data_IF_927456632770
#
_entry.id   IF_927456632770
#
_cell.length_a   1.000
_cell.length_b   1.000
_cell.length_c   1.000
_cell.angle_alpha   90.00
_cell.angle_beta   90.00
_cell.angle_gamma   90.00
#
_symmetry.space_group_name_H-M   'P 1'
#
loop_
_entity.id
_entity.type
_entity.pdbx_description
1 polymer ?
#
# COMPACT_ATOMS: atom_id res chain seq x y z
N UNK A 1 43.99 32.89 24.64
CA UNK A 1 43.06 32.35 24.47
C UNK A 1 42.06 31.60 25.49
N UNK A 2 40.73 31.98 25.60
CA UNK A 2 39.80 32.65 26.50
C UNK A 2 39.19 31.01 26.91
N UNK A 3 39.19 30.63 28.47
CA UNK A 3 38.32 30.14 29.03
C UNK A 3 36.81 29.64 28.46
N UNK A 4 36.79 29.26 27.89
CA UNK A 4 35.47 28.72 27.95
C UNK A 4 34.55 27.86 29.46
N UNK A 5 34.37 28.31 29.91
CA UNK A 5 33.38 27.43 30.79
C UNK A 5 32.02 27.11 31.28
N UNK A 6 32.18 26.40 31.65
CA UNK A 6 30.65 25.21 31.45
C UNK A 6 29.63 25.36 31.64
N UNK A 7 28.87 27.31 32.29
CA UNK A 7 28.00 27.27 32.08
C UNK A 7 27.50 27.97 31.11
N UNK A 8 28.26 27.98 29.83
CA UNK A 8 27.74 28.75 28.31
C UNK A 8 27.51 27.57 27.06
N UNK A 9 27.50 26.12 27.92
CA UNK A 9 27.19 25.25 26.69
C UNK A 9 25.43 24.63 27.53
N UNK A 10 25.03 25.19 28.85
CA UNK A 10 23.67 24.71 29.05
C UNK A 10 22.63 25.79 28.22
N UNK A 11 23.03 26.81 28.14
CA UNK A 11 21.78 27.77 27.22
C UNK A 11 22.02 27.74 25.85
N UNK A 12 22.91 26.29 24.66
CA UNK A 12 22.88 26.41 23.75
C UNK A 12 22.06 25.63 22.42
N UNK A 13 21.06 24.99 23.93
CA UNK A 13 20.18 23.55 22.98
C UNK A 13 19.07 24.81 22.30
N UNK A 14 18.86 24.57 21.30
CA UNK A 14 17.89 24.80 20.44
C UNK A 14 16.19 23.78 21.01
N UNK A 15 15.02 24.35 20.46
CA UNK A 15 14.22 23.37 20.98
C UNK A 15 13.98 22.01 20.53
N UNK A 16 14.49 22.11 19.05
CA UNK A 16 14.47 20.70 18.31
C UNK A 16 15.80 19.70 18.85
N UNK A 17 16.31 19.89 19.63
CA UNK A 17 17.32 19.04 20.47
C UNK A 17 16.47 18.94 21.56
N UNK A 18 16.09 19.58 22.43
CA UNK A 18 15.08 19.26 23.53
C UNK A 18 13.72 18.28 23.27
N UNK A 19 13.80 18.22 21.95
CA UNK A 19 12.19 17.40 21.44
C UNK A 19 12.89 16.16 21.33
N UNK A 20 14.08 15.63 20.60
CA UNK A 20 14.55 14.79 20.53
C UNK A 20 15.16 13.74 21.76
N UNK A 21 15.70 14.65 22.60
CA UNK A 21 15.82 13.81 24.03
C UNK A 21 14.98 13.61 24.57
N UNK A 22 13.92 14.00 24.65
CA UNK A 22 12.19 13.72 24.98
C UNK A 22 11.70 12.54 24.31
N UNK A 23 12.11 11.97 22.96
CA UNK A 23 11.49 10.96 22.10
C UNK A 23 12.23 10.27 22.81
N UNK A 24 13.59 9.70 22.88
CA UNK A 24 14.49 8.50 23.02
C UNK A 24 14.73 8.60 24.29
N UNK A 25 14.79 9.10 24.97
CA UNK A 25 14.98 8.76 26.78
C UNK A 25 14.61 9.77 27.56
N UNK A 26 13.26 9.71 27.96
CA UNK A 26 12.71 10.94 29.19
C UNK A 26 13.14 11.27 29.83
N UNK A 27 13.55 9.91 30.91
CA UNK A 27 14.46 10.22 32.23
C UNK A 27 15.65 11.38 31.95
N UNK A 28 16.25 11.86 31.31
CA UNK A 28 17.37 12.76 31.04
C UNK A 28 16.92 14.52 31.20
N UNK A 29 15.58 14.49 30.93
CA UNK A 29 14.88 16.09 31.57
C UNK A 29 14.57 15.58 32.63
N UNK A 30 14.50 17.25 33.46
CA UNK A 30 13.88 17.41 34.69
C UNK A 30 12.35 17.70 34.21
N UNK A 31 11.76 17.91 35.18
CA UNK A 31 10.30 18.32 35.15
C UNK A 31 9.68 19.61 34.00
N UNK A 32 11.03 20.11 34.20
CA UNK A 32 10.68 21.42 33.12
C UNK A 32 11.55 21.50 32.37
N UNK A 33 11.57 20.27 31.39
CA UNK A 33 12.49 20.22 30.13
C UNK A 33 13.90 20.73 29.99
N UNK A 34 14.83 20.96 31.13
CA UNK A 34 15.85 21.33 31.04
C UNK A 34 16.90 19.55 31.43
N UNK A 35 18.13 19.96 31.15
CA UNK A 35 18.90 18.65 31.20
C UNK A 35 19.41 18.57 32.78
N UNK A 36 19.52 17.27 32.94
CA UNK A 36 20.15 17.09 34.69
C UNK A 36 21.32 17.43 34.34
N UNK A 37 21.99 18.15 35.46
CA UNK A 37 23.07 18.77 35.70
C UNK A 37 24.72 17.77 36.21
N UNK A 38 24.59 17.04 36.35
CA UNK A 38 25.37 15.88 36.94
C UNK A 38 25.71 14.77 35.51
N UNK A 39 25.28 14.75 34.39
CA UNK A 39 25.52 13.52 33.55
C UNK A 39 25.56 13.91 32.37
N UNK A 40 26.54 15.06 32.41
CA UNK A 40 27.37 15.93 30.80
C UNK A 40 28.38 15.70 31.42
N UNK A 41 29.16 14.77 31.18
CA UNK A 41 30.86 15.02 30.96
C UNK A 41 31.62 15.12 29.48
N UNK A 42 33.15 15.54 29.36
CA UNK A 42 33.05 15.54 27.60
C UNK A 42 32.98 14.61 27.01
N UNK A 43 32.54 13.32 27.86
CA UNK A 43 32.50 11.97 26.96
C UNK A 43 30.94 12.18 26.52
N UNK A 44 30.12 13.00 26.91
CA UNK A 44 28.41 13.44 26.48
C UNK A 44 29.07 14.25 24.88
N UNK A 45 29.78 15.00 25.17
CA UNK A 45 30.04 15.39 23.82
C UNK A 45 30.31 15.11 22.82
N UNK A 46 30.83 13.88 23.27
CA UNK A 46 31.29 12.62 22.10
C UNK A 46 30.64 11.48 21.54
N UNK A 47 29.29 11.29 22.78
CA UNK A 47 28.31 10.66 22.68
C UNK A 47 26.86 11.04 22.01
N UNK A 48 27.11 13.06 22.38
CA UNK A 48 25.93 13.50 21.53
C UNK A 48 26.44 13.40 19.87
N UNK A 49 27.75 14.17 19.89
CA UNK A 49 28.30 13.71 18.31
C UNK A 49 28.18 12.24 17.50
N UNK A 50 27.93 11.48 18.03
CA UNK A 50 28.21 10.32 18.12
C UNK A 50 26.25 9.70 18.02
N UNK A 51 25.72 10.41 18.75
CA UNK A 51 23.97 10.79 18.69
C UNK A 51 23.43 11.43 17.64
N UNK A 52 23.98 12.39 17.51
CA UNK A 52 23.57 13.60 16.47
C UNK A 52 24.52 12.31 14.59
N UNK A 53 25.10 11.57 15.12
CA UNK A 53 25.77 10.82 13.50
C UNK A 53 25.05 9.77 13.65
N UNK A 54 24.15 9.22 14.82
CA UNK A 54 23.42 7.88 14.38
C UNK A 54 22.21 8.30 14.38
N UNK A 55 21.60 9.56 14.62
CA UNK A 55 20.24 10.36 14.09
C UNK A 55 20.38 10.95 13.08
N UNK A 56 21.43 11.79 12.29
CA UNK A 56 22.24 11.69 10.88
C UNK A 56 23.18 10.74 10.72
N UNK A 57 22.83 10.09 9.69
CA UNK A 57 23.47 8.83 9.35
C UNK A 57 24.47 9.56 8.47
N UNK A 58 25.69 10.31 8.67
CA UNK A 58 26.89 10.13 7.87
C UNK A 58 28.03 9.92 8.51
N UNK A 59 28.11 7.97 8.30
CA UNK A 59 29.17 7.56 8.64
C UNK A 59 30.27 7.84 7.26
N UNK A 60 31.63 8.20 7.43
CA UNK A 60 32.40 7.81 6.03
C UNK A 60 32.71 6.97 5.65
N UNK A 61 32.04 5.41 6.01
CA UNK A 61 32.71 4.39 5.68
C UNK A 61 32.15 3.14 5.76
N UNK A 62 30.45 3.18 5.81
CA UNK A 62 29.89 2.31 5.68
C UNK A 62 28.70 2.61 4.79
N UNK A 63 28.54 2.25 3.15
CA UNK A 63 27.90 1.91 2.27
C UNK A 63 26.50 0.86 3.01
N UNK A 64 25.53 1.26 2.98
CA UNK A 64 24.63 0.23 2.62
C UNK A 64 23.19 0.67 4.00
N UNK A 65 23.04 1.75 4.68
CA UNK A 65 21.45 2.23 5.06
C UNK A 65 21.19 3.39 3.82
N UNK A 66 20.22 2.83 2.90
CA UNK A 66 19.72 3.81 1.70
C UNK A 66 18.54 4.59 2.65
N UNK A 67 19.35 5.98 2.46
CA UNK A 67 19.08 7.16 4.12
C UNK A 67 17.27 7.69 3.25
N UNK A 68 16.38 7.85 4.35
CA UNK A 68 15.48 8.17 3.92
C UNK A 68 15.45 9.54 2.87
N UNK A 69 14.65 9.18 1.95
CA UNK A 69 14.90 10.63 1.21
C UNK A 69 13.62 10.05 -0.40
N UNK A 70 13.64 11.02 -1.16
CA UNK A 70 12.62 11.02 -2.42
C UNK A 70 13.59 10.25 -3.39
N UNK A 71 12.89 9.45 -4.14
CA UNK A 71 13.59 8.61 -5.33
C UNK A 71 13.59 9.23 -6.10
N UNK A 72 14.09 9.85 -7.36
CA UNK A 72 14.33 10.52 -8.57
C UNK A 72 13.62 9.06 -9.81
N UNK A 73 13.08 9.48 -10.92
CA UNK A 73 12.64 8.27 -11.87
C UNK A 73 14.32 7.53 -12.44
N UNK A 74 15.04 8.93 -12.73
CA UNK A 74 16.43 8.78 -13.07
C UNK A 74 17.24 7.74 -12.33
N UNK A 75 16.99 7.52 -11.11
CA UNK A 75 17.97 6.53 -10.29
C UNK A 75 17.25 5.24 -10.49
N UNK A 76 16.28 5.09 -10.86
CA UNK A 76 16.07 3.39 -10.64
C UNK A 76 15.51 2.96 -12.51
N UNK A 77 15.78 3.97 -13.36
CA UNK A 77 15.17 3.38 -14.85
C UNK A 77 15.83 4.49 -15.61
N UNK A 78 15.95 3.76 -16.93
CA UNK A 78 16.38 5.24 -18.11
C UNK A 78 15.52 5.55 -18.82
N UNK A 79 15.74 6.59 -19.48
CA UNK A 79 14.67 7.25 -19.83
C UNK A 79 14.77 6.84 -21.83
N UNK A 80 13.50 6.16 -22.21
CA UNK A 80 13.50 5.74 -23.16
C UNK A 80 11.96 6.66 -23.96
N UNK A 81 12.50 7.38 -24.89
CA UNK A 81 11.55 8.11 -25.48
C UNK A 81 10.37 8.84 -24.50
N UNK A 82 9.44 8.48 -24.13
CA UNK A 82 8.68 8.71 -23.29
C UNK A 82 8.08 8.19 -21.96
N UNK A 83 8.95 7.08 -21.89
CA UNK A 83 9.14 6.21 -20.73
C UNK A 83 10.39 6.19 -20.18
N UNK A 84 10.43 5.96 -18.87
CA UNK A 84 11.57 5.49 -17.96
C UNK A 84 11.30 3.47 -17.55
N UNK A 85 12.39 3.33 -18.50
CA UNK A 85 12.56 1.54 -18.78
C UNK A 85 13.68 1.71 -17.42
N UNK A 86 12.83 0.74 -16.31
CA UNK A 86 13.42 -0.35 -15.18
C UNK A 86 14.57 -0.24 -15.65
N UNK A 87 15.81 -0.38 -14.97
CA UNK A 87 17.11 -0.48 -14.87
C UNK A 87 17.56 -1.69 -14.65
N UNK A 88 16.51 -2.65 -13.78
CA UNK A 88 16.92 -3.78 -13.38
C UNK A 88 15.58 -4.00 -11.62
N UNK A 89 16.41 -4.94 -11.01
CA UNK A 89 15.58 -5.35 -9.99
C UNK A 89 15.55 -3.95 -8.75
N UNK A 90 14.67 -3.58 -8.58
CA UNK A 90 14.70 -2.06 -8.07
C UNK A 90 14.12 -2.22 -6.50
N UNK A 91 14.41 -2.12 -5.58
CA UNK A 91 13.60 -1.40 -3.95
C UNK A 91 13.72 -0.20 -3.68
N UNK A 92 12.93 0.26 -3.40
CA UNK A 92 12.05 1.33 -2.80
C UNK A 92 12.48 0.80 -1.45
N UNK A 93 13.43 1.16 -0.57
CA UNK A 93 13.36 0.84 0.56
C UNK A 93 12.63 1.60 2.03
N UNK A 94 12.41 1.03 2.90
CA UNK A 94 11.59 1.80 4.15
C UNK A 94 12.23 3.18 4.13
N UNK A 95 10.92 4.00 4.26
CA UNK A 95 10.93 5.71 4.43
C UNK A 95 11.67 6.20 2.75
N UNK A 96 12.03 5.94 1.96
CA UNK A 96 11.98 6.23 0.78
C UNK A 96 10.57 6.16 -0.01
N UNK A 97 10.70 7.67 -0.67
CA UNK A 97 9.18 8.01 -1.39
C UNK A 97 9.88 7.80 -2.81
N UNK A 98 8.83 7.15 -3.58
CA UNK A 98 9.30 7.28 -5.74
C UNK A 98 7.45 7.96 -5.94
N UNK A 99 8.19 8.97 -6.85
CA UNK A 99 7.00 9.68 -7.18
C UNK A 99 7.24 9.58 -8.36
N UNK A 100 5.89 9.05 -8.98
CA UNK A 100 5.72 9.06 -10.59
C UNK A 100 5.02 10.16 -11.06
N UNK A 101 5.47 11.30 -11.81
CA UNK A 101 4.52 12.35 -12.04
C UNK A 101 3.65 12.34 -12.94
N UNK A 102 2.21 13.37 -12.76
CA UNK A 102 2.12 13.03 -14.34
C UNK A 102 2.49 13.14 -15.69
N UNK A 103 1.71 12.33 -16.74
CA UNK A 103 2.39 12.04 -18.10
C UNK A 103 3.68 11.81 -18.10
N UNK A 104 4.12 11.28 -16.93
CA UNK A 104 5.30 9.98 -17.26
C UNK A 104 4.88 8.40 -16.94
N UNK A 105 5.35 7.77 -17.63
CA UNK A 105 4.97 6.54 -17.61
C UNK A 105 6.53 6.26 -16.76
N UNK A 106 6.53 4.79 -16.41
CA UNK A 106 7.44 3.66 -15.92
C UNK A 106 7.06 2.75 -16.15
N UNK A 107 8.09 2.40 -17.04
CA UNK A 107 7.66 0.60 -17.70
C UNK A 107 8.43 -0.42 -17.00
N UNK A 108 7.89 -1.20 -16.50
CA UNK A 108 8.61 -2.31 -15.65
C UNK A 108 8.75 -3.67 -17.02
N UNK A 109 9.93 -3.82 -17.72
CA UNK A 109 10.22 -4.86 -18.95
C UNK A 109 9.57 -6.54 -18.34
N UNK A 110 9.07 -7.24 -18.84
CA UNK A 110 9.17 -8.25 -19.11
C UNK A 110 9.93 -9.50 -18.58
N UNK A 111 11.18 -8.90 -18.57
CA UNK A 111 12.73 -10.11 -18.33
C UNK A 111 12.76 -10.25 -17.35
N UNK A 112 11.65 -10.57 -16.11
CA UNK A 112 11.79 -10.68 -14.51
C UNK A 112 12.30 -9.54 -13.54
N UNK A 113 11.93 -8.51 -14.07
CA UNK A 113 12.19 -7.38 -13.32
C UNK A 113 11.15 -6.92 -12.35
N UNK A 114 11.89 -6.87 -11.36
CA UNK A 114 10.88 -6.82 -10.47
C UNK A 114 11.03 -5.07 -9.72
N UNK A 115 9.60 -4.57 -9.31
CA UNK A 115 10.10 -2.81 -8.42
C UNK A 115 9.17 -3.69 -7.05
N UNK A 116 9.90 -3.91 -6.14
CA UNK A 116 10.25 -3.82 -4.57
C UNK A 116 10.02 -2.97 -3.77
N UNK A 117 8.46 -2.63 -3.36
CA UNK A 117 8.04 -1.50 -2.25
C UNK A 117 8.13 -1.69 -1.02
N UNK A 118 8.89 -1.25 0.24
CA UNK A 118 9.09 -0.91 1.58
C UNK A 118 8.80 0.02 1.97
N UNK A 119 9.13 1.03 1.04
CA UNK A 119 8.88 2.45 1.53
C UNK A 119 7.41 3.17 1.03
N UNK A 120 7.35 4.35 0.34
CA UNK A 120 5.75 4.86 -0.27
C UNK A 120 6.45 4.74 -1.99
N UNK A 121 5.51 4.74 -2.42
CA UNK A 121 4.96 5.13 -3.87
C UNK A 121 3.94 5.52 -4.29
N UNK A 122 4.14 6.98 -5.06
CA UNK A 122 2.95 7.66 -5.73
C UNK A 122 2.76 7.86 -6.90
N UNK A 123 2.15 7.47 -7.46
CA UNK A 123 2.13 6.87 -9.20
C UNK A 123 0.34 7.86 -9.16
N UNK A 124 0.94 9.39 -9.97
CA UNK A 124 0.52 10.55 -10.04
C UNK A 124 0.50 10.44 -11.87
N UNK A 125 0.93 9.63 -12.33
CA UNK A 125 1.35 9.30 -14.14
C UNK A 125 1.08 7.95 -14.03
N UNK A 126 1.80 7.35 -14.71
CA UNK A 126 1.52 5.79 -15.57
C UNK A 126 2.56 4.63 -15.20
N UNK A 127 2.10 3.78 -14.50
CA UNK A 127 3.17 2.82 -14.34
C UNK A 127 2.87 1.57 -15.80
N UNK A 128 3.77 0.87 -16.34
CA UNK A 128 2.94 -0.13 -17.16
C UNK A 128 4.13 -1.59 -16.78
N UNK A 129 3.84 -2.44 -15.75
CA UNK A 129 3.79 -3.33 -15.58
C UNK A 129 3.86 -4.70 -16.33
N UNK A 130 5.09 -5.24 -16.97
CA UNK A 130 4.63 -6.36 -17.81
C UNK A 130 5.95 -7.00 -16.74
N UNK A 131 6.46 -6.61 -15.71
CA UNK A 131 6.90 -7.74 -14.25
C UNK A 131 6.38 -7.85 -13.39
N UNK A 132 6.90 -7.26 -11.75
CA UNK A 132 6.40 -7.80 -10.90
C UNK A 132 6.43 -6.72 -10.07
N UNK A 133 5.47 -6.13 -9.58
CA UNK A 133 5.67 -4.81 -8.34
C UNK A 133 5.20 -5.91 -7.18
N UNK A 134 5.66 -5.79 -6.23
CA UNK A 134 5.95 -6.61 -4.55
C UNK A 134 5.96 -5.44 -3.59
N UNK A 135 4.22 -5.16 -3.58
CA UNK A 135 4.29 -4.26 -1.95
C UNK A 135 4.51 -4.91 -0.85
N UNK A 136 5.44 -4.96 0.02
CA UNK A 136 5.79 -5.61 1.07
C UNK A 136 5.24 -4.45 2.60
N UNK A 137 5.28 -5.48 3.59
CA UNK A 137 5.29 -4.70 4.85
C UNK A 137 6.18 -3.76 5.03
N UNK A 138 5.03 -2.57 5.32
CA UNK A 138 5.23 -1.20 5.83
C UNK A 138 5.18 -0.19 4.40
N UNK A 139 5.18 -1.02 3.55
CA UNK A 139 5.36 -0.43 1.53
C UNK A 139 3.83 0.37 1.49
N UNK A 140 3.55 1.40 0.72
CA UNK A 140 2.14 1.84 0.53
C UNK A 140 2.75 2.28 -0.79
N UNK A 141 1.62 1.98 -1.77
CA UNK A 141 1.34 2.45 -3.07
C UNK A 141 0.12 3.15 -3.31
N UNK A 142 0.07 4.32 -3.63
CA UNK A 142 -1.12 5.28 -3.84
C UNK A 142 -0.77 5.84 -5.23
N UNK A 143 -1.85 5.29 -6.03
CA UNK A 143 -2.35 5.35 -7.38
C UNK A 143 -3.68 6.53 -7.42
N UNK A 144 -2.47 7.39 -8.14
CA UNK A 144 -3.69 8.49 -8.53
C UNK A 144 -3.84 8.72 -9.77
N UNK A 145 -3.09 8.07 -10.71
CA UNK A 145 -3.17 7.60 -12.52
C UNK A 145 -3.22 6.47 -12.68
N UNK A 146 -2.74 5.53 -13.91
CA UNK A 146 -2.85 4.34 -14.24
C UNK A 146 -1.63 3.55 -13.70
N UNK A 147 -2.10 2.21 -13.69
CA UNK A 147 -1.50 1.23 -13.10
C UNK A 147 -1.96 0.17 -14.16
N UNK A 148 -1.30 -0.30 -15.29
CA UNK A 148 -1.20 -1.50 -16.66
C UNK A 148 -0.51 -2.24 -16.02
N UNK A 149 -1.19 -3.44 -15.10
CA UNK A 149 -0.73 -4.76 -15.07
C UNK A 149 -0.67 -6.20 -16.08
N UNK A 150 -0.30 -5.70 -17.01
CA UNK A 150 -0.47 -6.26 -18.13
C UNK A 150 0.31 -7.73 -18.50
N UNK A 151 0.44 -8.37 -19.17
CA UNK A 151 0.52 -10.12 -19.54
C UNK A 151 2.14 -10.12 -19.67
N UNK A 152 2.80 -10.47 -18.20
CA UNK A 152 4.38 -10.87 -18.11
C UNK A 152 4.46 -11.88 -17.99
N UNK A 153 5.33 -12.13 -17.07
CA UNK A 153 6.40 -13.13 -15.94
C UNK A 153 5.37 -12.82 -15.10
N UNK A 154 4.81 -11.84 -14.19
CA UNK A 154 4.69 -11.48 -13.10
C UNK A 154 3.26 -11.08 -12.86
N UNK A 155 3.68 -9.89 -12.01
CA UNK A 155 1.89 -9.48 -11.22
C UNK A 155 1.93 -7.71 -10.50
N UNK A 156 1.18 -8.02 -9.70
CA UNK A 156 1.00 -7.07 -8.65
C UNK A 156 0.32 -7.72 -7.53
N UNK A 157 1.80 -7.78 -6.45
CA UNK A 157 1.96 -8.64 -5.00
C UNK A 157 1.99 -7.62 -4.14
N UNK A 158 0.46 -7.30 -3.51
CA UNK A 158 0.25 -6.67 -2.00
C UNK A 158 0.24 -8.05 -1.26
N UNK A 159 1.88 -8.23 -0.31
CA UNK A 159 1.97 -9.16 0.73
C UNK A 159 1.13 -8.68 2.18
N UNK A 160 1.57 -9.16 2.79
CA UNK A 160 0.65 -9.02 4.22
C UNK A 160 1.69 -7.55 5.15
N UNK A 161 1.00 -6.77 5.58
CA UNK A 161 0.97 -5.42 5.65
C UNK A 161 1.35 -4.44 4.66
N UNK A 162 1.37 -4.60 3.15
CA UNK A 162 1.29 -3.90 2.00
C UNK A 162 -0.24 -3.27 2.37
N UNK A 163 0.47 -1.92 2.11
CA UNK A 163 -0.99 -0.85 1.65
C UNK A 163 -1.41 -0.33 0.10
N UNK A 164 -2.06 -0.61 -0.74
CA UNK A 164 -2.59 -0.05 -1.98
C UNK A 164 -3.25 0.46 -1.54
N UNK A 165 -3.34 2.17 -2.23
CA UNK A 165 -4.55 3.27 -2.14
C UNK A 165 -4.88 2.95 -3.53
N UNK A 166 -5.81 2.93 -4.15
CA UNK A 166 -6.12 2.73 -5.79
C UNK A 166 -7.29 4.05 -6.16
N UNK A 167 -6.98 5.55 -5.78
CA UNK A 167 -7.76 6.78 -6.03
C UNK A 167 -8.16 6.88 -7.80
N UNK A 168 -7.13 6.30 -8.68
CA UNK A 168 -6.92 5.93 -9.86
C UNK A 168 -7.51 4.55 -10.62
N UNK A 169 -6.82 4.60 -11.62
CA UNK A 169 -7.53 3.02 -12.42
C UNK A 169 -5.89 2.04 -12.07
N UNK A 170 -6.37 0.91 -11.44
CA UNK A 170 -5.69 -0.37 -12.27
C UNK A 170 -6.18 -1.31 -13.17
N UNK A 171 -5.52 -1.40 -14.49
CA UNK A 171 -6.05 -1.89 -15.48
C UNK A 171 -5.58 -3.70 -14.73
N UNK A 172 -5.74 -4.69 -14.76
CA UNK A 172 -5.06 -5.86 -14.26
C UNK A 172 -5.65 -7.09 -15.36
N UNK A 173 -4.47 -7.58 -16.15
CA UNK A 173 -4.87 -8.44 -17.30
C UNK A 173 -3.76 -9.62 -16.84
N UNK A 174 -3.40 -9.37 -15.80
CA UNK A 174 -2.78 -11.14 -15.40
C UNK A 174 -2.76 -11.60 -13.42
N UNK A 175 -2.19 -10.88 -12.84
CA UNK A 175 -2.45 -11.48 -11.21
C UNK A 175 -1.97 -10.22 -10.62
N UNK A 176 -3.41 -9.84 -9.46
CA UNK A 176 -3.63 -8.81 -8.75
C UNK A 176 -3.79 -10.31 -7.24
N UNK A 177 -2.40 -10.39 -6.45
CA UNK A 177 -2.58 -10.84 -5.49
C UNK A 177 -2.85 -10.03 -4.63
N UNK A 178 -3.29 -10.38 -3.41
CA UNK A 178 -3.61 -9.26 -2.43
C UNK A 178 -3.60 -10.48 -0.49
N UNK A 179 -2.52 -10.21 -0.16
CA UNK A 179 -2.31 -11.07 1.43
C UNK A 179 -2.82 -9.22 2.34
N UNK A 180 -2.18 -7.95 1.98
CA UNK A 180 -2.22 -6.82 2.51
C UNK A 180 -3.95 -6.52 2.51
N UNK A 181 -3.86 -4.85 2.86
CA UNK A 181 -4.74 -4.08 2.25
C UNK A 181 -5.18 -3.48 1.04
N UNK A 182 -5.94 -3.54 -0.08
CA UNK A 182 -6.38 -2.85 -1.00
C UNK A 182 -7.68 -1.94 -0.60
N UNK A 183 -7.41 -0.62 -0.74
CA UNK A 183 -8.42 -0.11 -0.63
C UNK A 183 -9.24 1.16 -2.59
N UNK A 184 -10.19 0.65 -2.72
CA UNK A 184 -10.62 1.53 -3.66
C UNK A 184 -11.92 2.43 -3.11
N UNK A 185 -11.39 3.56 -3.30
CA UNK A 185 -11.97 5.00 -2.56
C UNK A 185 -13.21 5.57 -4.16
N UNK A 186 -14.16 6.27 -3.52
CA UNK A 186 -14.62 7.04 -4.40
C UNK A 186 -13.52 7.45 -5.90
N UNK A 187 -13.77 7.21 -6.81
CA UNK A 187 -12.68 7.68 -8.16
C UNK A 187 -11.99 6.41 -8.21
N UNK A 188 -11.53 5.62 -7.72
CA UNK A 188 -11.02 4.49 -7.74
C UNK A 188 -11.44 3.32 -8.78
N UNK A 189 -10.75 2.77 -9.79
CA UNK A 189 -11.30 1.88 -10.02
C UNK A 189 -10.23 0.71 -10.69
N UNK A 190 -10.78 -0.62 -10.24
CA UNK A 190 -9.60 -1.87 -11.04
C UNK A 190 -10.58 -2.53 -11.65
N UNK A 191 -10.35 -2.91 -13.17
CA UNK A 191 -10.42 -3.50 -14.73
C UNK A 191 -10.10 -4.51 -14.71
N UNK A 192 -10.16 -5.36 -13.93
CA UNK A 192 -10.23 -6.62 -14.13
C UNK A 192 -10.52 -7.44 -15.64
N UNK A 193 -9.07 -7.27 -16.44
CA UNK A 193 -9.95 -7.87 -17.93
C UNK A 193 -9.44 -8.89 -18.45
N UNK A 194 -10.02 -9.45 -19.41
CA UNK A 194 -10.34 -11.16 -19.79
C UNK A 194 -9.49 -12.04 -19.50
N UNK A 195 -8.06 -11.84 -18.82
CA UNK A 195 -6.94 -13.08 -18.63
C UNK A 195 -6.72 -12.46 -17.33
N UNK A 196 -6.96 -11.06 -16.89
CA UNK A 196 -7.02 -11.04 -14.97
C UNK A 196 -7.57 -11.83 -14.05
N UNK A 197 -6.59 -11.87 -13.05
CA UNK A 197 -7.37 -12.62 -11.52
C UNK A 197 -6.63 -11.84 -10.64
N UNK A 198 -7.79 -11.58 -9.66
CA UNK A 198 -7.46 -10.74 -8.78
C UNK A 198 -7.76 -11.53 -7.68
N UNK A 199 -6.84 -11.95 -6.76
CA UNK A 199 -6.64 -13.31 -5.51
C UNK A 199 -6.72 -12.75 -4.52
N UNK A 200 -7.78 -12.56 -3.36
CA UNK A 200 -8.00 -12.01 -2.00
C UNK A 200 -7.51 -13.70 -1.32
N UNK A 201 -6.25 -13.46 -0.70
CA UNK A 201 -6.01 -14.81 0.01
C UNK A 201 -6.09 -14.11 1.77
N UNK A 202 -6.11 -15.40 2.55
CA UNK A 202 -6.03 -15.12 3.95
C UNK A 202 -5.29 -13.63 4.86
N UNK A 203 -6.22 -13.05 5.51
CA UNK A 203 -5.71 -12.12 5.83
C UNK A 203 -5.63 -10.89 4.67
N UNK A 204 -5.69 -11.08 3.41
CA UNK A 204 -6.30 -9.87 2.71
C UNK A 204 -7.57 -9.10 3.19
N UNK A 205 -7.04 -7.97 2.40
CA UNK A 205 -8.53 -7.09 2.55
C UNK A 205 -8.38 -6.47 1.53
N UNK A 206 -9.75 -6.32 0.70
CA UNK A 206 -9.97 -5.66 -0.11
C UNK A 206 -11.34 -4.56 -0.09
N UNK A 207 -11.35 -3.98 0.39
CA UNK A 207 -11.88 -2.31 0.68
C UNK A 207 -12.59 -1.55 -0.76
N UNK A 208 -14.20 -1.42 -0.77
CA UNK A 208 -14.59 -0.73 -2.06
C UNK A 208 -15.25 0.31 -1.65
N UNK A 209 -14.48 1.69 -1.18
CA UNK A 209 -15.68 2.33 -0.80
C UNK A 209 -15.93 3.64 -1.43
N UNK A 210 -17.48 3.52 -2.10
CA UNK A 210 -17.47 4.65 -3.26
C UNK A 210 -17.01 4.31 -4.78
N UNK A 211 -15.51 3.79 -4.57
CA UNK A 211 -15.00 3.01 -5.98
C UNK A 211 -16.07 1.88 -6.96
N UNK A 212 -15.11 1.47 -7.34
CA UNK A 212 -15.21 -0.06 -8.43
C UNK A 212 -14.62 -1.13 -8.61
N UNK A 213 -15.17 -2.07 -8.83
CA UNK A 213 -14.04 -3.28 -9.21
C UNK A 213 -15.01 -4.00 -10.71
N UNK A 214 -14.49 -4.03 -12.18
CA UNK A 214 -15.13 -4.12 -13.28
C UNK A 214 -14.53 -5.86 -13.70
N UNK A 215 -15.22 -6.92 -13.22
CA UNK A 215 -14.44 -8.11 -13.72
C UNK A 215 -15.06 -8.23 -15.56
N UNK A 216 -14.08 -8.70 -16.09
CA UNK A 216 -14.75 -8.47 -17.07
C UNK A 216 -14.59 -10.32 -18.09
N UNK A 217 -15.28 -10.57 -19.07
CA UNK A 217 -15.38 -11.78 -19.71
C UNK A 217 -13.81 -12.80 -19.65
N UNK A 218 -14.33 -13.61 -19.11
CA UNK A 218 -12.66 -14.27 -18.81
C UNK A 218 -11.87 -13.98 -17.59
N UNK A 219 -12.52 -13.04 -16.93
CA UNK A 219 -11.78 -12.37 -15.26
C UNK A 219 -12.34 -13.38 -14.95
N UNK A 220 -11.52 -13.39 -13.63
CA UNK A 220 -11.64 -14.16 -12.32
C UNK A 220 -11.08 -13.18 -11.03
N UNK A 221 -12.61 -12.90 -9.82
CA UNK A 221 -12.25 -12.77 -8.80
C UNK A 221 -12.55 -13.81 -7.67
N UNK A 222 -11.10 -14.33 -6.79
CA UNK A 222 -11.20 -15.28 -6.17
C UNK A 222 -11.32 -14.67 -4.50
N UNK A 223 -11.87 -14.94 -3.18
CA UNK A 223 -11.80 -14.43 -2.26
C UNK A 223 -11.38 -16.46 -1.60
N UNK A 224 -10.20 -16.27 -0.99
CA UNK A 224 -9.89 -17.35 -0.36
C UNK A 224 -10.51 -17.11 1.11
N UNK A 225 -10.43 -18.56 1.55
CA UNK A 225 -10.18 -18.75 3.10
C UNK A 225 -9.55 -17.66 3.76
N UNK A 226 -10.21 -16.86 4.56
CA UNK A 226 -9.66 -15.39 5.96
C UNK A 226 -9.20 -14.77 4.76
N UNK A 227 -9.83 -14.60 3.56
CA UNK A 227 -9.78 -13.09 2.45
C UNK A 227 -11.24 -12.56 3.42
N UNK A 228 -11.18 -11.61 3.08
CA UNK A 228 -12.06 -10.28 3.05
C UNK A 228 -12.28 -9.16 2.00
N UNK A 229 -12.92 -9.42 1.52
CA UNK A 229 -13.66 -8.50 0.08
C UNK A 229 -15.03 -7.66 1.05
N UNK A 230 -15.09 -6.40 1.26
CA UNK A 230 -15.64 -5.09 1.79
C UNK A 230 -16.33 -4.21 1.37
N UNK A 231 -17.40 -4.00 0.38
CA UNK A 231 -18.27 -3.26 -0.36
C UNK A 231 -18.85 -2.32 0.16
N UNK A 232 -18.40 -1.53 0.77
CA UNK A 232 -19.60 0.20 1.34
C UNK A 232 -19.65 1.20 0.52
N UNK A 233 -20.58 1.36 -0.45
CA UNK A 233 -21.03 2.17 -1.38
C UNK A 233 -20.36 1.93 -2.63
N UNK A 234 -19.71 1.52 -3.04
CA UNK A 234 -19.03 0.74 -4.35
C UNK A 234 -19.94 0.07 -5.02
N UNK A 235 -19.28 -0.72 -6.23
CA UNK A 235 -20.02 -1.30 -6.87
C UNK A 235 -19.27 -2.76 -7.48
N UNK A 236 -19.77 -3.88 -7.20
CA UNK A 236 -18.33 -5.17 -7.67
C UNK A 236 -19.54 -5.56 -9.00
N UNK A 237 -19.25 -5.10 -9.75
CA UNK A 237 -19.54 -6.14 -11.91
C UNK A 237 -19.31 -7.00 -12.22
N UNK A 238 -19.86 -8.12 -12.30
CA UNK A 238 -19.32 -9.38 -12.93
C UNK A 238 -19.96 -9.36 -14.37
N UNK A 239 -19.27 -9.13 -15.24
CA UNK A 239 -19.98 -9.27 -16.57
C UNK A 239 -20.22 -10.62 -17.20
N UNK A 240 -20.80 -10.79 -18.52
CA UNK A 240 -21.11 -11.91 -18.69
C UNK A 240 -19.71 -12.27 -19.12
N UNK A 241 -19.74 -14.13 -18.58
CA UNK A 241 -18.11 -14.58 -19.30
C UNK A 241 -17.73 -14.55 -17.98
N UNK A 242 -17.23 -13.77 -17.09
CA UNK A 242 -16.82 -13.48 -16.01
C UNK A 242 -17.00 -14.36 -14.27
N UNK A 243 -16.23 -14.77 -13.57
CA UNK A 243 -16.45 -15.52 -12.57
C UNK A 243 -15.79 -15.02 -11.27
N UNK A 244 -16.68 -15.14 -10.40
CA UNK A 244 -16.87 -14.81 -9.01
C UNK A 244 -16.66 -15.62 -7.92
N UNK A 245 -15.37 -16.05 -7.42
CA UNK A 245 -15.76 -16.92 -6.27
C UNK A 245 -15.60 -16.67 -4.66
N UNK A 246 -16.16 -17.41 -3.50
CA UNK A 246 -16.15 -16.82 -2.91
C UNK A 246 -15.77 -18.20 -1.82
N UNK A 247 -14.76 -18.66 -1.63
CA UNK A 247 -13.71 -20.16 -1.65
C UNK A 247 -14.60 -20.40 0.18
N UNK A 248 -14.55 -21.47 0.79
CA UNK A 248 -14.67 -21.77 2.14
C UNK A 248 -14.08 -20.66 3.10
N UNK A 249 -14.49 -20.05 4.22
CA UNK A 249 -13.78 -18.98 4.53
C UNK A 249 -13.25 -18.16 4.19
N UNK A 250 -13.92 -17.45 3.41
CA UNK A 250 -14.01 -16.38 2.39
C UNK A 250 -14.81 -15.44 3.06
N UNK A 251 -15.10 -14.21 3.41
CA UNK A 251 -16.17 -13.54 3.71
C UNK A 251 -16.06 -12.29 2.53
N UNK A 252 -17.79 -11.91 2.20
CA UNK A 252 -17.62 -10.78 1.69
C UNK A 252 -19.16 -10.06 1.97
N UNK A 253 -18.68 -8.26 2.42
CA UNK A 253 -19.54 -7.59 3.19
C UNK A 253 -20.04 -6.51 1.63
N UNK A 254 -21.74 -6.45 1.58
CA UNK A 254 -22.06 -5.86 0.97
C UNK A 254 -22.61 -4.73 1.23
N UNK A 255 -22.65 -3.27 1.94
CA UNK A 255 -23.01 -2.55 2.85
C UNK A 255 -23.28 -1.23 2.55
N UNK A 256 -24.02 -0.46 3.49
CA UNK A 256 -24.01 1.26 3.13
C UNK A 256 -23.74 1.56 1.45
N UNK A 257 -25.16 0.89 0.78
CA UNK A 257 -25.15 1.39 -0.40
C UNK A 257 -24.22 0.60 -1.34
N UNK A 258 -23.53 -0.59 -0.99
CA UNK A 258 -22.99 -1.16 -1.72
C UNK A 258 -23.55 -2.24 -2.93
N UNK A 259 -23.34 -2.54 -4.03
CA UNK A 259 -23.73 -3.10 -5.24
C UNK A 259 -22.71 -4.08 -5.67
N UNK A 260 -23.58 -6.04 -5.94
CA UNK A 260 -22.74 -6.58 -6.59
C UNK A 260 -24.03 -6.86 -7.86
N UNK A 261 -23.44 -6.16 -9.19
CA UNK A 261 -24.31 -6.47 -10.44
C UNK A 261 -23.16 -7.61 -10.96
N UNK A 262 -24.31 -9.33 -10.90
CA UNK A 262 -23.95 -10.20 -11.39
C UNK A 262 -24.60 -10.97 -13.04
N UNK A 263 -23.79 -10.03 -14.04
CA UNK A 263 -24.39 -10.77 -15.51
C UNK A 263 -24.19 -12.03 -15.91
N UNK A 264 -23.11 -13.00 -15.13
CA UNK A 264 -22.74 -14.53 -15.10
C UNK A 264 -22.74 -15.12 -14.00
N UNK A 265 -21.69 -16.07 -13.64
CA UNK A 265 -21.81 -16.92 -11.85
C UNK A 265 -20.77 -16.11 -10.79
N UNK A 266 -21.54 -16.54 -9.55
CA UNK A 266 -20.94 -16.39 -8.61
C UNK A 266 -21.15 -17.73 -7.75
N UNK A 267 -20.05 -17.74 -7.57
CA UNK A 267 -19.73 -19.75 -6.75
C UNK A 267 -19.53 -18.94 -5.81
N UNK A 268 -20.42 -19.29 -4.71
CA UNK A 268 -20.44 -19.01 -3.11
C UNK A 268 -20.68 -19.79 -1.87
N UNK A 269 -18.99 -20.29 -2.12
CA UNK A 269 -19.08 -21.72 -1.20
C UNK A 269 -18.57 -20.70 0.21
N UNK A 270 -18.99 -20.01 0.96
CA UNK A 270 -19.08 -19.61 2.61
C UNK A 270 -19.97 -18.67 2.54
N UNK A 271 -19.73 -16.96 3.15
CA UNK A 271 -20.72 -15.98 3.38
C UNK A 271 -20.76 -15.10 2.67
N UNK A 272 -21.86 -14.87 1.92
CA UNK A 272 -22.23 -12.99 1.28
C UNK A 272 -22.63 -12.65 2.25
N UNK A 273 -22.39 -11.49 3.30
CA UNK A 273 -23.65 -10.80 3.81
C UNK A 273 -23.77 -9.52 2.87
N UNK A 274 -25.15 -9.33 2.64
CA UNK A 274 -25.90 -8.27 2.39
C UNK A 274 -27.01 -7.21 3.22
N UNK A 275 -26.65 -6.46 3.15
CA UNK A 275 -26.68 -5.58 4.39
C UNK A 275 -28.58 -5.66 4.74
N UNK A 276 -28.48 -5.69 5.50
CA UNK A 276 -29.68 -5.16 6.94
C UNK A 276 -30.17 -3.57 7.07
N UNK A 277 -30.88 -3.31 7.67
CA UNK A 277 -31.25 -1.60 7.74
C UNK A 277 -30.41 -1.37 8.89
N UNK A 278 -29.60 -1.94 10.01
CA UNK A 278 -28.70 -1.75 10.80
C UNK A 278 -27.60 -1.49 10.25
N UNK A 279 -26.86 -1.99 9.06
CA UNK A 279 -25.35 -2.33 8.49
C UNK A 279 -25.31 -1.41 7.45
N UNK A 280 -26.69 -0.47 7.07
CA UNK A 280 -26.82 0.07 5.58
C UNK A 280 -27.13 -0.95 4.79
N UNK A 281 -28.27 -0.93 3.90
CA UNK A 281 -28.83 -2.03 2.83
C UNK A 281 -27.70 -2.22 2.10
N UNK A 282 -27.36 -3.38 1.08
CA UNK A 282 -26.13 -3.90 0.32
C UNK A 282 -27.78 -4.33 -1.33
N UNK A 283 -26.83 -4.14 -2.31
CA UNK A 283 -28.02 -4.80 -3.03
C UNK A 283 -26.93 -6.23 -4.16
N UNK A 284 -27.50 -7.02 -4.39
CA UNK A 284 -26.91 -7.86 -4.78
C UNK A 284 -28.04 -8.27 -6.29
N UNK A 285 -28.03 -7.62 -7.68
CA UNK A 285 -28.54 -8.03 -8.80
C UNK A 285 -27.95 -8.70 -10.18
N UNK A 286 -29.08 -8.48 -10.92
CA UNK A 286 -28.63 -8.91 -12.12
C UNK A 286 -29.34 -10.73 -12.30
N UNK A 287 -28.80 -10.91 -13.72
CA UNK A 287 -29.18 -12.35 -14.20
C UNK A 287 -28.70 -13.48 -14.16
N UNK A 288 -27.64 -13.38 -13.62
CA UNK A 288 -26.40 -14.28 -13.33
C UNK A 288 -26.91 -15.01 -12.04
N UNK A 289 -26.36 -16.41 -12.29
CA UNK A 289 -26.24 -17.74 -11.38
C UNK A 289 -25.55 -16.85 -10.19
N UNK A 290 -26.19 -17.72 -8.80
CA UNK A 290 -25.50 -17.50 -7.34
C UNK A 290 -26.03 -18.67 -7.07
N UNK A 291 -25.00 -19.93 -6.91
CA UNK A 291 -25.35 -21.03 -6.49
C UNK A 291 -25.14 -20.96 -5.10
N UNK A 292 -25.05 -20.30 -4.46
CA UNK A 292 -25.91 -20.40 -3.14
C UNK A 292 -25.96 -18.80 -2.41
N UNK A 293 -26.99 -18.89 -1.48
CA UNK A 293 -28.12 -17.71 -1.11
C UNK A 293 -27.12 -16.81 -0.50
N UNK A 294 -26.88 -15.34 -0.77
CA UNK A 294 -26.41 -14.49 0.17
C UNK A 294 -27.50 -14.41 1.75
N UNK A 295 -26.47 -14.40 2.38
CA UNK A 295 -27.33 -14.33 4.09
C UNK A 295 -27.55 -12.42 4.12
N UNK A 296 -28.77 -12.38 4.31
CA UNK A 296 -29.04 -10.86 4.84
C UNK A 296 -29.01 -10.65 6.31
N UNK A 297 -27.97 -9.80 6.36
CA UNK A 297 -28.47 -9.51 8.65
C UNK A 297 -26.60 -8.59 8.50
N UNK A 298 -26.52 -8.26 9.39
CA UNK A 298 -25.18 -7.96 9.68
C UNK A 298 -25.08 -8.55 11.08
N UNK A 299 -23.79 -9.30 10.23
CA UNK A 299 -22.81 -9.64 11.56
C UNK A 299 -22.20 -8.85 12.26
N UNK A 300 -21.82 -9.21 13.84
CA UNK A 300 -21.46 -8.01 14.19
C UNK A 300 -19.93 -8.09 14.01
N UNK A 301 -19.23 -6.74 13.86
CA UNK A 301 -18.12 -6.46 13.09
C UNK A 301 -16.87 -7.03 14.74
N UNK A 302 -16.23 -8.22 14.18
CA UNK A 302 -15.39 -8.45 15.75
C UNK A 302 -13.73 -7.48 14.82
#
# INVERSE_FOLDING_TARGET
MTKITQNSILTSFTATTRLIIRKCNPKLLNVNNTPVKNVFDSSWETRLKELSATNFNYHPNKRNLKECRTIQLSEIATRNGNNWDLIGNQTIAACCLLIIPPGQFLLIGSGGLTLTNKGTITNNGNIINYGTITNNSGGTITNNGNIDNNSGTGGIYNNPGGTINNNGTIGNYIILSNIGFINIPLGGSIYNTATGSITNLSGGNIYINGGFINNASGATIVNNSGGLIYNSGGNITNNVGGNITNNVGGTIYIYAGGNITNKSSIANNSVIYNGGVACGTGNITGTGTINVAAVSGCPNPK
#
